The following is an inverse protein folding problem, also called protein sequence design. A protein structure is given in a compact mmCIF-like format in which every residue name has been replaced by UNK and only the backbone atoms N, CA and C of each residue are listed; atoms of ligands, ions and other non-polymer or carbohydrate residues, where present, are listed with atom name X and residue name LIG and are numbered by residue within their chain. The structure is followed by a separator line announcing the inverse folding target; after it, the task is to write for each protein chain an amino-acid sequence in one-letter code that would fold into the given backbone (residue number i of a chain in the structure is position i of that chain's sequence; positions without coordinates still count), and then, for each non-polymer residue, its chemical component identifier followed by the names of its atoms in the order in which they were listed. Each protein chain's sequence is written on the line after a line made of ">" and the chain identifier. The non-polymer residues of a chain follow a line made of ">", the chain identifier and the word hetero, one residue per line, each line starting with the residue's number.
data_IF_394231832649
#
_entry.id   IF_394231832649
#
_cell.length_a   1.000
_cell.length_b   1.000
_cell.length_c   1.000
_cell.angle_alpha   90.00
_cell.angle_beta   90.00
_cell.angle_gamma   90.00
#
_symmetry.space_group_name_H-M   'P 1'
#
loop_
_entity.id
_entity.type
_entity.pdbx_description
1 polymer ?
#
# COMPACT_ATOMS: atom_id res chain seq x y z
N UNK A 1 10.27 0.95 15.47
CA UNK A 1 9.85 0.57 14.86
C UNK A 1 9.99 0.44 13.00
N UNK A 2 10.11 -0.46 12.01
CA UNK A 2 10.23 0.24 10.87
C UNK A 2 8.96 -0.77 10.41
N UNK A 3 8.13 -0.50 9.26
CA UNK A 3 7.39 -1.14 8.57
C UNK A 3 7.80 -2.73 7.96
N UNK A 4 8.69 -3.03 7.73
CA UNK A 4 8.73 -4.64 7.63
C UNK A 4 9.26 -5.26 8.77
N UNK A 5 9.89 -4.74 9.92
CA UNK A 5 10.11 -5.43 10.82
C UNK A 5 8.56 -5.39 11.61
N UNK A 6 7.47 -4.21 11.55
CA UNK A 6 5.88 -4.75 12.22
C UNK A 6 5.75 -5.49 11.13
N UNK A 7 5.53 -5.87 9.77
CA UNK A 7 4.83 -6.98 9.03
C UNK A 7 5.58 -7.87 9.61
N UNK A 8 6.47 -8.34 9.91
CA UNK A 8 7.29 -9.53 10.12
C UNK A 8 6.65 -9.98 11.50
N UNK A 9 6.48 -9.18 12.23
CA UNK A 9 6.03 -9.55 13.63
C UNK A 9 4.49 -9.38 13.20
N UNK A 10 3.99 -9.28 12.96
CA UNK A 10 2.65 -9.74 12.48
C UNK A 10 2.18 -10.85 11.85
N UNK A 11 3.43 -11.83 11.75
CA UNK A 11 2.98 -13.07 11.15
C UNK A 11 3.61 -12.88 9.23
N UNK A 12 3.84 -12.03 9.09
CA UNK A 12 4.68 -11.81 7.54
C UNK A 12 3.63 -11.13 6.64
N UNK A 13 4.49 -10.63 5.41
CA UNK A 13 3.19 -10.45 4.43
C UNK A 13 1.89 -11.03 4.19
N UNK A 14 1.97 -12.31 4.02
CA UNK A 14 0.59 -13.36 3.79
C UNK A 14 -0.09 -13.11 4.78
N UNK A 15 0.27 -12.83 6.28
CA UNK A 15 -0.83 -13.10 7.14
C UNK A 15 -1.11 -11.39 7.00
N UNK A 16 -0.88 -10.39 7.18
CA UNK A 16 -1.26 -9.36 6.77
C UNK A 16 -2.01 -8.79 5.23
N UNK A 17 -1.83 -9.90 4.43
CA UNK A 17 -2.48 -9.87 2.62
C UNK A 17 -4.10 -10.78 3.28
N UNK A 18 -4.12 -11.66 4.39
CA UNK A 18 -5.40 -12.60 4.68
C UNK A 18 -6.46 -11.63 5.51
N UNK A 19 -5.55 -10.58 6.04
CA UNK A 19 -6.03 -9.89 7.35
C UNK A 19 -7.20 -8.81 6.18
N UNK A 20 -6.05 -8.14 5.78
CA UNK A 20 -6.21 -6.52 5.20
C UNK A 20 -6.97 -6.85 3.76
N UNK A 21 -6.46 -7.64 3.15
CA UNK A 21 -7.41 -8.71 1.95
C UNK A 21 -6.64 -7.26 0.94
N UNK A 22 -5.28 -6.73 0.98
CA UNK A 22 -4.76 -6.52 0.28
C UNK A 22 -3.92 -6.44 -0.76
N UNK A 23 -3.14 -6.26 -1.98
CA UNK A 23 -2.65 -7.18 -2.82
C UNK A 23 -1.32 -6.71 -2.26
N UNK A 24 -0.44 -8.23 -2.51
CA UNK A 24 1.39 -8.20 -2.75
C UNK A 24 1.84 -6.95 -2.69
N UNK A 25 1.24 -6.41 -4.08
CA UNK A 25 2.36 -5.04 -4.42
C UNK A 25 1.76 -4.05 -3.13
N UNK A 26 0.78 -3.94 -2.65
CA UNK A 26 0.27 -2.76 -1.91
C UNK A 26 1.46 -3.07 -0.50
N UNK A 27 1.28 -4.34 -0.15
CA UNK A 27 1.93 -4.32 1.24
C UNK A 27 3.77 -4.43 0.56
N UNK A 28 3.92 -4.68 0.14
CA UNK A 28 5.77 -4.47 -0.12
C UNK A 28 5.45 -3.01 -0.42
N UNK A 29 4.80 -2.08 -1.18
CA UNK A 29 4.92 -0.88 -1.20
C UNK A 29 5.02 -0.30 0.30
N UNK A 30 4.48 -0.53 1.32
CA UNK A 30 4.52 -0.28 2.59
C UNK A 30 5.78 -0.43 3.45
N UNK A 31 6.62 -1.21 2.99
CA UNK A 31 7.88 -1.78 3.17
C UNK A 31 8.85 -1.21 2.45
N UNK A 32 8.38 -0.98 1.27
CA UNK A 32 9.92 -0.47 0.72
C UNK A 32 9.99 1.57 0.58
N UNK A 33 8.82 2.25 1.33
CA UNK A 33 8.36 2.83 1.53
C UNK A 33 8.66 3.50 2.86
N UNK A 34 8.64 2.46 3.99
CA UNK A 34 8.66 2.71 5.46
C UNK A 34 7.13 3.48 5.67
N UNK A 35 6.16 3.09 5.62
CA UNK A 35 4.80 3.75 5.95
C UNK A 35 3.62 3.04 5.52
N UNK A 36 3.29 2.79 6.56
CA UNK A 36 1.40 2.30 6.44
C UNK A 36 0.62 3.58 6.58
N UNK A 37 -0.59 3.77 6.24
CA UNK A 37 -1.07 4.48 6.42
C UNK A 37 -2.13 4.34 7.97
N UNK A 38 -2.46 5.30 8.35
CA UNK A 38 -2.97 5.46 9.69
C UNK A 38 -4.37 4.72 10.12
N UNK A 39 -5.11 4.90 9.32
CA UNK A 39 -5.82 3.70 9.15
C UNK A 39 -5.43 2.19 9.13
N UNK A 40 -4.87 2.13 8.44
CA UNK A 40 -4.62 0.24 8.54
C UNK A 40 -3.11 0.00 9.74
N UNK A 41 -2.67 1.32 10.03
CA UNK A 41 -2.24 1.21 11.54
C UNK A 41 -3.28 1.09 12.46
N UNK A 42 -4.16 1.36 12.93
CA UNK A 42 -5.30 1.25 13.04
C UNK A 42 -6.01 0.11 13.21
N UNK A 43 -6.20 -0.76 12.46
CA UNK A 43 -6.53 -1.41 11.94
C UNK A 43 -5.68 -2.65 12.71
N UNK A 44 -4.34 -2.56 11.98
CA UNK A 44 -3.78 -3.93 12.49
C UNK A 44 -3.40 -3.88 13.97
N UNK A 45 -3.22 -2.71 14.99
CA UNK A 45 -3.52 -2.58 16.13
C UNK A 45 -4.67 -3.14 16.86
N UNK A 46 -5.35 -3.02 16.30
CA UNK A 46 -7.59 -3.60 16.64
C UNK A 46 -7.17 -5.02 16.48
N UNK A 47 -6.07 -5.49 15.41
CA UNK A 47 -6.47 -6.75 15.18
C UNK A 47 -5.28 -7.76 15.71
N UNK A 48 -4.46 -7.64 16.26
CA UNK A 48 -3.05 -7.60 16.74
C UNK A 48 -2.59 -6.92 18.13
N UNK A 49 -3.67 -6.94 18.97
CA UNK A 49 -3.24 -6.26 20.13
C UNK A 49 -1.87 -6.42 20.85
N UNK A 50 -1.72 -7.85 20.73
CA UNK A 50 -0.35 -8.31 21.73
C UNK A 50 0.89 -8.87 21.02
N UNK A 51 1.00 -9.02 19.59
CA UNK A 51 1.52 -8.99 18.88
C UNK A 51 3.22 -7.75 18.66
N UNK A 52 2.79 -6.90 19.08
CA UNK A 52 4.48 -5.76 19.12
C UNK A 52 3.41 -4.62 20.43
N UNK A 53 4.47 -3.96 20.85
CA UNK A 53 4.68 -2.95 21.43
C UNK A 53 3.85 -1.61 20.74
N UNK A 54 2.54 -1.02 20.65
CA UNK A 54 1.99 -0.66 19.71
C UNK A 54 2.29 1.23 19.89
N UNK A 55 2.72 1.42 21.17
CA UNK A 55 3.19 2.40 22.13
C UNK A 55 4.50 3.45 20.99
N UNK A 56 5.48 2.31 20.82
CA UNK A 56 6.86 2.64 20.12
C UNK A 56 6.50 2.16 18.33
N UNK A 57 5.58 1.97 17.68
CA UNK A 57 5.43 2.21 16.25
C UNK A 57 4.64 3.86 15.98
N UNK A 58 5.81 3.86 15.65
CA UNK A 58 5.40 5.53 14.52
C UNK A 58 5.86 5.32 13.06
N UNK A 59 4.97 4.70 12.62
CA UNK A 59 4.74 4.46 11.22
C UNK A 59 3.66 5.27 9.99
N UNK A 60 3.00 6.29 11.23
CA UNK A 60 1.35 7.04 10.16
C UNK A 60 2.02 8.32 10.41
N UNK A 61 3.23 9.03 10.70
CA UNK A 61 3.69 10.39 10.51
C UNK A 61 4.76 10.80 9.85
N UNK A 62 4.88 9.94 8.64
CA UNK A 62 5.36 10.75 7.27
C UNK A 62 4.55 11.51 6.65
N UNK A 63 3.99 12.83 7.08
CA UNK A 63 3.65 13.65 6.61
C UNK A 63 3.02 14.12 4.82
N UNK A 64 1.77 13.37 4.53
CA UNK A 64 1.50 14.32 3.04
C UNK A 64 2.32 15.19 2.62
N UNK A 65 2.98 14.94 1.49
CA UNK A 65 3.70 15.52 0.32
C UNK A 65 3.40 15.29 -0.92
N UNK A 66 1.85 15.59 -1.77
CA UNK A 66 1.83 15.58 -3.23
C UNK A 66 1.08 14.66 -3.77
N UNK A 67 -0.03 14.81 -4.07
CA UNK A 67 -1.08 14.36 -4.74
C UNK A 67 0.16 13.01 -6.28
N UNK A 68 0.49 12.38 -5.60
CA UNK A 68 0.50 11.24 -6.62
C UNK A 68 -0.46 11.24 -8.13
N UNK A 69 -0.23 11.97 -8.98
CA UNK A 69 -0.82 11.88 -10.33
C UNK A 69 -1.36 10.62 -10.47
N UNK A 70 -2.55 10.46 -10.43
CA UNK A 70 -3.23 9.67 -11.58
C UNK A 70 -2.34 9.20 -12.85
N UNK A 71 -1.84 8.65 -12.93
CA UNK A 71 -1.32 8.10 -14.26
C UNK A 71 -2.09 7.26 -14.91
N UNK A 72 -2.63 8.15 -15.70
CA UNK A 72 -3.68 7.98 -16.90
C UNK A 72 -3.15 6.96 -17.40
N UNK A 73 -3.62 5.64 -17.79
CA UNK A 73 -3.11 4.75 -18.45
C UNK A 73 -3.57 5.30 -20.24
N UNK A 74 -2.62 5.25 -20.78
CA UNK A 74 -3.01 6.01 -22.01
C UNK A 74 -3.27 4.68 -22.79
N UNK A 75 -4.70 3.92 -22.71
CA UNK A 75 -4.84 3.47 -23.76
C UNK A 75 -4.31 3.70 -25.09
N UNK A 76 -3.57 2.61 -25.67
CA UNK A 76 -2.68 2.84 -27.05
C UNK A 76 -3.76 3.33 -27.81
N UNK A 77 -4.18 4.11 -28.73
CA UNK A 77 -5.14 4.48 -29.72
C UNK A 77 -4.81 3.23 -30.83
N UNK A 78 -5.98 2.25 -30.82
CA UNK A 78 -6.37 1.63 -32.11
C UNK A 78 -6.35 2.70 -33.08
N UNK A 79 -5.07 2.63 -33.66
CA UNK A 79 -5.19 3.06 -35.80
C UNK A 79 -6.35 2.15 -36.47
N UNK A 80 -7.43 3.23 -36.74
CA UNK A 80 -8.45 3.00 -37.83
C UNK A 80 -7.92 3.80 -38.88
N UNK A 81 -7.42 3.23 -40.11
CA UNK A 81 -7.54 3.46 -40.94
C UNK A 81 -8.07 4.07 -41.99
N UNK A 82 -9.04 5.10 -42.33
CA UNK A 82 -9.70 5.63 -43.28
C UNK A 82 -9.51 6.74 -43.42
N UNK A 83 -9.47 7.22 -44.75
CA UNK A 83 -10.83 8.02 -45.96
C UNK A 83 -10.76 7.16 -47.11
N UNK A 84 -11.85 6.81 -47.48
CA UNK A 84 -12.69 8.08 -48.19
C UNK A 84 -12.28 8.68 -49.34
N UNK A 85 -13.05 7.66 -50.65
CA UNK A 85 -13.12 7.99 -51.88
C UNK A 85 -12.45 9.36 -52.12
N UNK A 86 -12.02 8.91 -53.90
CA UNK A 86 -12.41 9.65 -54.76
C UNK A 86 -12.08 9.12 -56.58
#
# INVERSE_FOLDING_TARGET
>A
MNARELIQALGGPQAVISETGLSKGRISQWQTSNHIPRPWVMFLRARFPDAVDWDQVDLADREELKPSKKRGRPKSATRLDHPEAA
#
